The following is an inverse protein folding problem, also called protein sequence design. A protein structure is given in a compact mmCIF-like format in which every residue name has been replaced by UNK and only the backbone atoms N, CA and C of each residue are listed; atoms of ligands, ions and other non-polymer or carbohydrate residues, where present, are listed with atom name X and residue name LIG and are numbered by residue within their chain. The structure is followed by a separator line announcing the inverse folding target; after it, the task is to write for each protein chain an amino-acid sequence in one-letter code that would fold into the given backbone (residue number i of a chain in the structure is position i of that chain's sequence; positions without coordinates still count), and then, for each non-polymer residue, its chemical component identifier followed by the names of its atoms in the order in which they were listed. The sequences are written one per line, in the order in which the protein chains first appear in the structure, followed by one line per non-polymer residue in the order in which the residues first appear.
data_IF_375323317076
#
_entry.id   IF_375323317076
#
_cell.length_a   1.000
_cell.length_b   1.000
_cell.length_c   1.000
_cell.angle_alpha   90.00
_cell.angle_beta   90.00
_cell.angle_gamma   90.00
#
_symmetry.space_group_name_H-M   'P 1'
#
loop_
_entity.id
_entity.type
_entity.pdbx_description
1 polymer ?
#
# COMPACT_ATOMS: atom_id res chain seq x y z
N UNK A 1 -9.61 27.05 11.50
CA UNK A 1 -9.03 25.33 11.94
C UNK A 1 -7.48 25.62 12.69
N UNK A 2 -7.48 24.96 14.00
CA UNK A 2 -6.52 25.45 14.65
C UNK A 2 -5.13 23.81 14.39
N UNK A 3 -4.48 24.62 13.91
CA UNK A 3 -3.46 23.03 13.93
C UNK A 3 -2.73 22.90 15.10
N UNK A 4 -2.48 21.77 15.50
CA UNK A 4 -2.28 20.89 16.84
C UNK A 4 -0.32 21.37 16.80
N UNK A 5 -0.43 21.84 17.87
CA UNK A 5 1.40 22.15 17.91
C UNK A 5 2.27 20.61 18.75
N UNK A 6 3.33 20.89 18.34
CA UNK A 6 4.32 19.93 18.68
C UNK A 6 3.62 18.87 19.72
N UNK A 7 3.37 19.07 20.94
CA UNK A 7 3.43 18.69 21.87
C UNK A 7 1.71 18.07 21.50
N UNK A 8 0.88 18.78 21.28
CA UNK A 8 -0.55 18.04 21.59
C UNK A 8 -0.50 16.72 20.26
N UNK A 9 0.19 16.76 19.37
CA UNK A 9 1.17 15.82 18.33
C UNK A 9 1.36 14.69 19.14
N UNK A 10 2.61 15.05 20.11
CA UNK A 10 3.43 13.84 20.30
C UNK A 10 2.71 13.22 21.82
N UNK A 11 1.58 13.47 22.39
CA UNK A 11 1.06 13.04 23.15
C UNK A 11 0.19 12.34 22.75
N UNK A 12 -1.15 12.76 21.59
CA UNK A 12 -1.88 12.18 20.63
C UNK A 12 -1.19 10.67 20.26
N UNK A 13 0.73 10.85 19.42
CA UNK A 13 0.70 9.59 18.88
C UNK A 13 0.98 8.72 20.01
N UNK A 14 2.08 9.27 20.79
CA UNK A 14 1.73 8.41 22.11
C UNK A 14 0.91 7.61 23.17
N UNK A 15 -0.18 8.21 23.03
CA UNK A 15 -1.53 7.32 23.31
C UNK A 15 -1.94 6.40 22.31
N UNK A 16 -2.08 6.95 21.00
CA UNK A 16 -2.25 6.18 20.31
C UNK A 16 -1.29 4.68 20.35
N UNK A 17 -0.16 4.89 20.39
CA UNK A 17 1.10 3.99 20.90
C UNK A 17 0.79 2.91 22.04
N UNK A 18 0.09 3.52 22.91
CA UNK A 18 -0.03 2.56 24.32
C UNK A 18 -1.26 1.85 24.05
N UNK A 19 -2.55 2.30 23.11
CA UNK A 19 -3.56 1.60 22.97
C UNK A 19 -3.41 0.02 22.15
N UNK A 20 -1.98 0.73 20.82
CA UNK A 20 -1.66 -0.40 20.17
C UNK A 20 -0.64 -1.70 20.61
N UNK A 21 -0.04 -0.88 21.85
CA UNK A 21 0.76 -2.04 22.67
C UNK A 21 0.54 -2.45 23.56
N UNK A 22 -1.02 -2.00 23.95
CA UNK A 22 -1.85 -2.47 25.52
C UNK A 22 -1.91 -3.93 24.42
N UNK A 23 -2.34 -4.02 23.16
CA UNK A 23 -2.88 -5.65 22.28
C UNK A 23 -2.05 -6.05 21.90
N UNK A 24 -0.68 -5.19 21.46
CA UNK A 24 -0.21 -6.28 20.95
C UNK A 24 1.41 -5.33 21.25
N UNK A 25 2.41 -6.00 22.30
CA UNK A 25 3.69 -5.21 23.31
C UNK A 25 4.34 -5.51 22.53
N UNK A 26 4.75 -6.18 21.09
CA UNK A 26 5.89 -6.35 20.62
C UNK A 26 5.70 -6.09 18.88
N UNK A 27 4.40 -5.22 18.80
CA UNK A 27 4.45 -4.69 17.61
C UNK A 27 5.32 -3.44 16.93
N UNK A 28 6.04 -3.78 16.25
CA UNK A 28 6.77 -2.58 15.24
C UNK A 28 5.81 -1.49 14.47
N UNK A 29 5.81 -0.38 15.11
CA UNK A 29 5.17 0.72 14.47
C UNK A 29 6.08 1.40 13.45
N UNK A 30 5.72 1.87 12.16
CA UNK A 30 6.22 2.79 11.07
C UNK A 30 4.98 3.99 11.12
N UNK A 31 6.11 5.15 11.31
CA UNK A 31 5.43 6.36 11.50
C UNK A 31 5.90 6.90 10.12
N UNK A 32 4.74 7.77 9.27
CA UNK A 32 5.26 8.58 7.73
C UNK A 32 4.60 10.19 7.98
N UNK A 33 4.84 10.96 8.08
CA UNK A 33 4.09 12.39 7.10
C UNK A 33 3.82 12.14 5.78
N UNK A 34 2.42 12.35 5.35
CA UNK A 34 2.41 12.16 3.99
C UNK A 34 2.71 13.02 3.29
N UNK A 35 3.33 13.06 2.07
CA UNK A 35 3.69 14.42 0.80
C UNK A 35 2.63 15.17 0.22
N UNK A 36 1.73 14.84 0.82
CA UNK A 36 -0.08 15.38 0.01
C UNK A 36 0.29 16.99 0.69
N UNK A 37 -0.05 17.85 -0.64
CA UNK A 37 0.08 19.60 -0.21
C UNK A 37 -1.20 19.69 0.46
N UNK A 38 -1.55 20.13 1.72
CA UNK A 38 -2.96 20.45 2.16
C UNK A 38 -2.85 22.31 1.84
N UNK A 39 -3.36 22.72 0.75
CA UNK A 39 -3.26 23.75 0.22
C UNK A 39 -4.45 24.37 0.40
N UNK A 40 -5.59 23.97 0.99
CA UNK A 40 -6.62 24.34 1.33
C UNK A 40 -6.53 25.57 2.74
N UNK A 41 -5.42 25.57 3.56
CA UNK A 41 -4.99 26.22 4.36
C UNK A 41 -3.81 27.42 3.79
N UNK A 42 -3.13 27.47 2.97
CA UNK A 42 -1.98 27.81 2.32
C UNK A 42 -0.99 27.35 2.71
N UNK A 43 -0.34 27.42 1.79
CA UNK A 43 1.53 26.78 1.39
C UNK A 43 2.55 26.94 2.79
N UNK A 44 1.94 28.30 3.47
CA UNK A 44 2.72 28.43 4.76
C UNK A 44 2.19 27.59 5.89
N UNK A 45 1.58 27.57 6.04
CA UNK A 45 0.58 26.94 6.96
C UNK A 45 0.50 25.35 6.67
N UNK A 46 0.51 24.59 5.55
CA UNK A 46 0.93 23.17 5.21
C UNK A 46 2.10 22.76 5.92
N UNK A 47 3.54 24.11 5.75
CA UNK A 47 4.99 23.88 6.01
C UNK A 47 5.19 23.85 7.39
N UNK A 48 4.46 24.75 8.13
CA UNK A 48 3.98 24.72 10.06
C UNK A 48 3.34 23.27 10.01
N UNK A 49 2.06 22.87 9.59
CA UNK A 49 1.69 22.13 10.05
C UNK A 49 2.59 20.40 9.66
N UNK A 50 3.67 20.35 8.55
CA UNK A 50 4.24 19.40 8.24
C UNK A 50 5.39 19.40 9.40
N UNK A 51 5.83 20.82 9.72
CA UNK A 51 6.91 20.57 10.48
C UNK A 51 6.77 20.07 11.95
N UNK A 52 5.82 20.85 12.42
CA UNK A 52 4.71 20.36 13.73
C UNK A 52 5.31 18.95 13.73
N UNK A 53 4.37 18.21 12.98
CA UNK A 53 4.37 16.56 12.89
C UNK A 53 5.93 16.48 12.57
N UNK A 54 6.46 16.86 12.03
CA UNK A 54 7.85 16.06 11.81
C UNK A 54 8.97 15.96 13.63
N UNK A 55 8.57 17.20 14.21
CA UNK A 55 9.29 17.32 15.44
C UNK A 55 8.72 16.72 16.33
N UNK A 56 7.22 16.25 16.02
CA UNK A 56 6.74 15.37 17.21
C UNK A 56 6.98 13.61 16.83
N UNK A 57 7.09 13.31 15.44
CA UNK A 57 7.61 11.82 15.16
C UNK A 57 8.89 11.69 15.76
N UNK A 58 9.87 12.88 15.86
CA UNK A 58 11.57 12.96 16.34
C UNK A 58 11.40 12.73 17.73
N UNK A 59 10.06 13.10 18.58
CA UNK A 59 10.31 13.29 19.85
C UNK A 59 9.71 11.87 20.21
N UNK A 60 8.36 11.12 19.22
CA UNK A 60 8.47 9.64 19.27
C UNK A 60 9.25 8.71 19.32
N UNK A 61 10.26 8.58 17.97
CA UNK A 61 10.82 7.42 17.71
C UNK A 61 12.08 7.47 18.80
N UNK A 62 12.84 8.79 19.42
CA UNK A 62 13.33 9.12 20.61
C UNK A 62 13.10 8.81 21.81
N UNK A 63 11.46 8.21 22.16
CA UNK A 63 10.72 8.03 23.34
C UNK A 63 10.49 6.64 22.86
N UNK A 64 10.46 5.99 22.28
CA UNK A 64 9.76 5.12 22.30
C UNK A 64 10.43 3.87 21.55
N UNK A 65 10.95 2.55 22.08
CA UNK A 65 11.21 1.64 21.46
C UNK A 65 10.33 0.73 20.26
N UNK A 66 11.02 -0.04 19.00
CA UNK A 66 10.19 -0.01 18.19
C UNK A 66 9.27 0.70 17.29
N UNK A 67 9.79 1.76 17.53
CA UNK A 67 9.34 3.06 16.69
C UNK A 67 9.93 3.55 15.50
N UNK A 68 9.07 3.41 14.68
CA UNK A 68 10.07 3.69 12.88
C UNK A 68 9.68 5.01 12.05
N UNK A 69 10.49 6.04 11.80
CA UNK A 69 10.39 6.78 10.67
C UNK A 69 10.45 6.05 9.54
N UNK A 70 9.79 5.98 8.48
CA UNK A 70 9.84 6.18 7.09
C UNK A 70 9.55 7.32 6.36
N UNK A 71 10.54 7.97 5.49
CA UNK A 71 10.59 9.55 4.91
C UNK A 71 10.00 9.36 3.60
N UNK A 72 8.16 8.89 3.74
CA UNK A 72 7.57 9.61 2.32
C UNK A 72 7.13 10.84 1.99
N UNK A 73 7.44 12.01 3.24
CA UNK A 73 6.73 13.19 2.58
C UNK A 73 8.85 13.93 2.05
N UNK A 74 9.59 13.23 2.59
CA UNK A 74 11.16 13.58 2.21
C UNK A 74 11.61 12.85 0.68
N UNK A 75 11.07 11.64 0.33
CA UNK A 75 11.04 10.84 -1.06
C UNK A 75 10.56 12.02 -1.95
N UNK A 76 9.54 12.60 -2.08
CA UNK A 76 8.92 12.88 -3.07
C UNK A 76 9.05 14.72 -3.01
N UNK A 77 9.53 15.00 -1.84
CA UNK A 77 9.97 16.98 -1.95
C UNK A 77 11.30 16.78 -2.18
N UNK A 78 12.32 15.97 -2.45
CA UNK A 78 13.61 15.99 -2.61
C UNK A 78 14.15 14.84 -3.72
N UNK A 79 13.68 13.76 -3.82
CA UNK A 79 13.80 12.66 -4.83
C UNK A 79 12.76 12.59 -6.10
N UNK A 80 11.54 13.19 -5.89
CA UNK A 80 10.07 13.13 -6.45
C UNK A 80 10.36 14.98 -6.73
N UNK A 81 11.22 15.64 -6.95
CA UNK A 81 10.59 17.19 -6.63
C UNK A 81 10.15 17.98 -7.59
N UNK A 82 9.95 17.24 -9.16
CA UNK A 82 8.86 17.47 -10.10
C UNK A 82 7.58 17.13 -10.18
N UNK A 83 7.05 18.49 -11.34
CA UNK A 83 5.50 18.72 -10.68
C UNK A 83 5.18 17.32 -11.83
N UNK A 84 5.95 16.87 -12.70
CA UNK A 84 5.67 15.38 -13.02
C UNK A 84 5.48 13.99 -12.56
N UNK A 85 5.67 14.21 -11.29
CA UNK A 85 5.00 13.29 -10.02
C UNK A 85 4.15 13.37 -9.17
N UNK A 86 2.96 14.61 -9.88
CA UNK A 86 2.39 14.96 -9.04
C UNK A 86 0.74 14.48 -10.01
N UNK A 87 -0.59 15.00 -9.04
CA UNK A 87 -1.49 14.25 -10.16
C UNK A 87 -1.79 15.87 -10.86
N UNK A 88 -2.95 16.05 -11.90
CA UNK A 88 -3.80 17.07 -12.31
C UNK A 88 -3.57 18.29 -11.19
N UNK A 89 -3.75 18.02 -10.12
CA UNK A 89 -4.71 18.70 -8.74
C UNK A 89 -2.94 19.44 -8.38
N UNK A 90 -1.80 19.00 -8.80
CA UNK A 90 -0.61 19.38 -8.48
C UNK A 90 -0.51 19.02 -6.51
N UNK A 91 -1.66 18.52 -6.59
CA UNK A 91 -1.36 18.69 -4.37
C UNK A 91 -1.02 16.87 -4.03
N UNK A 92 -1.96 15.78 -5.08
CA UNK A 92 -1.21 14.38 -4.63
C UNK A 92 -0.07 14.00 -5.46
N UNK A 93 0.85 13.04 -4.87
CA UNK A 93 1.46 12.12 -5.79
C UNK A 93 0.85 11.56 -6.91
N UNK A 94 1.52 11.12 -8.33
CA UNK A 94 0.26 10.58 -8.87
C UNK A 94 1.18 8.97 -9.11
N UNK A 95 1.03 7.99 -9.75
CA UNK A 95 0.73 6.64 -9.90
C UNK A 95 2.67 6.46 -9.85
N UNK A 96 3.07 6.74 -10.49
CA UNK A 96 4.38 6.93 -10.69
C UNK A 96 5.21 7.42 -9.42
N UNK A 97 4.74 8.04 -8.79
CA UNK A 97 5.77 8.71 -7.89
C UNK A 97 4.92 7.78 -6.27
N UNK A 98 3.54 6.80 -6.36
CA UNK A 98 3.28 6.17 -5.38
C UNK A 98 3.90 4.43 -5.49
N UNK A 99 4.17 4.23 -6.53
CA UNK A 99 5.03 3.09 -7.07
C UNK A 99 6.52 3.43 -6.41
N UNK A 100 7.20 4.54 -6.35
CA UNK A 100 8.34 4.36 -6.41
C UNK A 100 8.41 4.57 -4.87
N UNK A 101 7.37 4.96 -3.96
CA UNK A 101 7.67 5.21 -2.55
C UNK A 101 7.28 4.02 -2.30
N UNK A 102 6.12 3.28 -2.82
CA UNK A 102 5.88 1.90 -2.37
C UNK A 102 7.40 0.60 -2.72
N UNK A 103 8.09 1.10 -3.00
CA UNK A 103 9.54 0.13 -3.98
C UNK A 103 10.45 0.53 -2.77
N UNK A 104 10.50 1.90 -2.31
CA UNK A 104 11.36 2.01 -1.51
C UNK A 104 11.15 1.63 0.08
N UNK A 105 9.49 1.83 0.19
CA UNK A 105 9.19 1.44 1.51
C UNK A 105 8.98 -0.18 1.51
N UNK A 106 9.06 -1.02 0.59
CA UNK A 106 9.38 -2.50 0.17
C UNK A 106 10.81 -3.23 0.77
N UNK A 107 11.60 -2.26 0.29
CA UNK A 107 12.90 -2.62 0.37
C UNK A 107 13.80 -1.71 1.96
N UNK A 108 12.34 -1.11 2.55
CA UNK A 108 13.10 -1.07 3.95
C UNK A 108 12.81 -1.90 4.75
N UNK A 109 11.50 -2.18 4.59
CA UNK A 109 10.65 -2.74 5.67
C UNK A 109 10.14 -4.01 6.28
N UNK A 110 10.46 -4.89 4.38
CA UNK A 110 10.17 -6.38 4.26
C UNK A 110 10.87 -6.72 4.55
N UNK A 111 11.09 -7.90 4.58
CA UNK A 111 12.41 -9.06 4.54
C UNK A 111 12.36 -9.28 2.59
N UNK A 112 13.49 -10.48 2.42
CA UNK A 112 13.51 -10.46 1.17
C UNK A 112 12.51 -11.33 0.92
N UNK A 113 12.22 -12.31 1.56
CA UNK A 113 10.86 -13.84 1.77
C UNK A 113 9.42 -12.93 1.31
N UNK A 114 9.40 -11.88 2.27
CA UNK A 114 8.11 -11.39 1.96
C UNK A 114 8.33 -10.61 0.68
N UNK A 115 9.82 -9.92 0.54
CA UNK A 115 9.19 -8.94 -0.97
C UNK A 115 9.13 -9.79 -2.42
N UNK A 116 9.25 -11.27 -2.05
CA UNK A 116 9.32 -12.22 -2.91
C UNK A 116 7.82 -12.76 -2.72
N UNK A 117 7.24 -12.93 -2.15
CA UNK A 117 5.61 -13.10 -1.53
C UNK A 117 5.42 -11.61 -2.51
N UNK A 118 5.14 -10.67 -1.85
CA UNK A 118 4.65 -9.45 -2.28
C UNK A 118 4.43 -9.54 -4.01
N UNK A 119 6.04 -9.62 -4.73
CA UNK A 119 5.81 -9.87 -5.77
C UNK A 119 4.87 -11.08 -7.08
N UNK A 120 4.60 -12.11 -5.98
CA UNK A 120 3.98 -12.77 -6.65
C UNK A 120 2.38 -12.94 -6.15
N UNK A 121 1.87 -12.14 -5.64
CA UNK A 121 0.76 -11.57 -4.89
C UNK A 121 0.57 -10.56 -6.17
N UNK A 122 1.41 -9.52 -5.91
CA UNK A 122 0.68 -8.38 -7.08
C UNK A 122 0.24 -9.25 -8.37
N UNK A 123 1.35 -10.00 -9.11
CA UNK A 123 1.12 -10.28 -10.52
C UNK A 123 0.04 -11.83 -10.67
N UNK A 124 -0.69 -11.84 -9.30
CA UNK A 124 -1.88 -12.31 -9.04
C UNK A 124 -3.17 -11.24 -9.56
N UNK A 125 -3.12 -10.33 -8.28
CA UNK A 125 -3.85 -8.90 -8.47
C UNK A 125 -3.89 -8.45 -10.08
N UNK A 126 -2.95 -8.00 -10.41
CA UNK A 126 -2.61 -7.71 -12.00
C UNK A 126 -3.50 -8.33 -12.70
N UNK A 127 -3.24 -9.81 -13.02
CA UNK A 127 -3.87 -10.45 -13.51
C UNK A 127 -5.68 -10.76 -13.21
N UNK A 128 -5.69 -10.37 -12.23
CA UNK A 128 -7.44 -10.31 -11.69
C UNK A 128 -7.99 -9.06 -12.28
N UNK A 129 -7.28 -8.25 -12.37
CA UNK A 129 -7.73 -6.90 -12.46
C UNK A 129 -7.49 -6.88 -14.12
N UNK A 130 -7.36 -7.51 -15.01
CA UNK A 130 -6.38 -7.45 -16.25
C UNK A 130 -8.37 -7.77 -16.83
N UNK A 131 -8.80 -7.32 -17.62
CA UNK A 131 -9.97 -7.21 -19.00
C UNK A 131 -10.18 -7.72 -19.67
N UNK A 132 -10.21 -9.43 -20.02
CA UNK A 132 -10.27 -10.49 -21.08
C UNK A 132 -11.41 -9.61 -21.77
N UNK A 133 -10.52 -10.35 -23.63
CA UNK A 133 -11.21 -9.11 -24.44
C UNK A 133 -12.33 -10.40 -25.11
N UNK A 134 -11.63 -11.59 -24.87
CA UNK A 134 -12.74 -13.05 -25.25
C UNK A 134 -12.74 -14.17 -24.46
N UNK A 135 -13.60 -13.73 -23.76
CA UNK A 135 -13.92 -14.69 -22.42
C UNK A 135 -13.82 -16.40 -22.66
N UNK A 136 -14.70 -16.71 -24.11
CA UNK A 136 -14.55 -17.83 -24.95
C UNK A 136 -13.66 -18.61 -25.67
N UNK A 137 -12.13 -17.43 -25.61
CA UNK A 137 -11.26 -18.28 -26.17
C UNK A 137 -10.45 -18.99 -25.84
N UNK A 138 -9.72 -20.50 -26.52
CA UNK A 138 -9.09 -21.06 -25.36
C UNK A 138 -7.77 -20.81 -24.61
N UNK A 139 -7.22 -19.68 -25.26
CA UNK A 139 -6.18 -19.15 -24.51
C UNK A 139 -6.85 -18.02 -23.20
N UNK A 140 -8.07 -17.57 -23.11
CA UNK A 140 -8.35 -17.68 -21.74
C UNK A 140 -8.53 -18.45 -21.04
N UNK A 141 -8.80 -19.87 -21.33
CA UNK A 141 -8.83 -20.93 -20.27
C UNK A 141 -7.77 -21.13 -19.56
N UNK A 142 -6.66 -20.83 -20.85
CA UNK A 142 -5.35 -21.57 -20.58
C UNK A 142 -4.68 -20.71 -19.00
N UNK A 143 -4.84 -18.72 -19.87
CA UNK A 143 -4.16 -18.13 -18.89
C UNK A 143 -5.45 -18.34 -17.40
N UNK A 144 -6.75 -18.53 -17.23
CA UNK A 144 -7.24 -18.72 -15.75
C UNK A 144 -6.95 -19.93 -15.54
N UNK A 145 -6.64 -21.48 -15.83
CA UNK A 145 -6.43 -22.16 -15.79
C UNK A 145 -4.34 -22.40 -14.68
N UNK A 146 -3.65 -21.50 -15.36
CA UNK A 146 -2.54 -21.22 -15.36
C UNK A 146 -2.88 -19.96 -13.72
N UNK A 147 -3.75 -19.27 -13.57
CA UNK A 147 -3.61 -18.31 -12.57
C UNK A 147 -4.75 -19.55 -11.27
N UNK A 148 -5.47 -20.39 -11.75
CA UNK A 148 -5.49 -20.86 -10.21
C UNK A 148 -4.42 -22.08 -9.76
N UNK A 149 -3.74 -22.64 -10.51
CA UNK A 149 -2.73 -23.42 -10.87
C UNK A 149 -1.57 -22.42 -9.16
N UNK A 150 -1.39 -21.58 -9.53
CA UNK A 150 -0.23 -20.61 -8.87
C UNK A 150 -0.91 -20.33 -7.57
N UNK A 151 -2.37 -19.61 -7.70
CA UNK A 151 -3.20 -19.10 -6.34
C UNK A 151 -2.93 -20.56 -5.26
N UNK A 152 -3.10 -21.98 -6.02
CA UNK A 152 -3.24 -23.17 -4.89
C UNK A 152 -2.40 -23.47 -5.03
N UNK A 153 -1.09 -23.20 -5.53
CA UNK A 153 0.51 -23.64 -5.22
C UNK A 153 1.04 -22.24 -3.82
N UNK A 154 0.24 -21.36 -3.63
CA UNK A 154 0.92 -20.05 -3.26
C UNK A 154 0.13 -20.30 -1.66
N UNK A 155 -1.10 -20.57 -2.03
CA UNK A 155 -2.57 -20.77 -0.87
C UNK A 155 -2.16 -22.18 -0.04
N UNK A 156 -1.79 -23.22 -0.55
CA UNK A 156 -0.44 -24.40 -0.02
C UNK A 156 0.35 -23.96 1.12
N UNK A 157 1.39 -23.18 0.42
CA UNK A 157 2.63 -22.67 0.84
C UNK A 157 2.26 -21.64 2.27
N UNK A 158 1.49 -20.59 1.93
CA UNK A 158 0.90 -19.77 2.73
C UNK A 158 -0.85 -19.97 3.29
N UNK A 159 -0.95 -20.39 3.80
CA UNK A 159 -2.65 -20.97 4.24
C UNK A 159 -3.44 -19.70 4.82
N UNK A 160 -2.92 -18.76 5.31
CA UNK A 160 -3.80 -17.55 5.72
C UNK A 160 -4.13 -16.73 4.42
N UNK A 161 -3.33 -17.05 3.35
CA UNK A 161 -3.96 -15.61 2.10
C UNK A 161 -5.19 -16.34 1.55
N UNK A 162 -5.62 -15.42 1.43
CA UNK A 162 -7.55 -15.44 0.63
C UNK A 162 -7.32 -14.96 -0.75
N UNK A 163 -7.98 -15.68 -1.88
CA UNK A 163 -7.96 -15.23 -2.64
C UNK A 163 -9.40 -15.71 -3.22
N UNK A 164 -10.50 -15.78 -2.46
CA UNK A 164 -11.69 -16.11 -2.79
C UNK A 164 -12.49 -15.63 -4.60
N UNK A 165 -12.64 -14.35 -4.39
CA UNK A 165 -12.82 -13.04 -5.77
C UNK A 165 -11.88 -13.59 -6.57
N UNK A 166 -10.48 -13.86 -6.71
CA UNK A 166 -9.77 -14.36 -7.44
C UNK A 166 -9.99 -15.46 -8.55
N UNK A 167 -10.17 -16.70 -7.78
CA UNK A 167 -10.51 -17.71 -7.66
C UNK A 167 -12.01 -17.68 -8.08
N UNK A 168 -12.58 -17.41 -7.81
CA UNK A 168 -14.09 -17.22 -7.94
C UNK A 168 -14.03 -16.89 -9.68
N UNK A 169 -13.67 -15.38 -10.23
CA UNK A 169 -13.30 -14.44 -11.05
C UNK A 169 -12.69 -15.85 -12.53
N UNK A 170 -11.95 -16.76 -11.95
CA UNK A 170 -10.81 -17.13 -13.16
C UNK A 170 -11.62 -18.53 -13.34
N UNK A 171 -12.57 -19.23 -12.27
CA UNK A 171 -13.12 -20.43 -12.59
C UNK A 171 -14.44 -20.18 -13.40
N UNK A 172 -15.30 -18.87 -13.29
CA UNK A 172 -16.26 -18.49 -14.13
C UNK A 172 -15.65 -18.44 -15.92
N UNK A 173 -14.29 -18.06 -16.08
CA UNK A 173 -14.09 -17.85 -17.16
C UNK A 173 -13.50 -19.60 -17.78
N UNK A 174 -13.44 -20.83 -16.92
CA UNK A 174 -13.42 -22.14 -17.04
C UNK A 174 -14.59 -22.75 -17.47
N UNK A 175 -16.32 -22.01 -16.85
CA UNK A 175 -17.02 -22.71 -17.21
C UNK A 175 -18.40 -21.90 -17.90
N UNK A 176 -17.96 -20.81 -18.55
CA UNK A 176 -19.09 -20.35 -19.67
C UNK A 176 -19.02 -20.97 -21.36
N UNK A 177 -18.34 -21.68 -21.11
CA UNK A 177 -19.16 -22.72 -22.35
C UNK A 177 -20.19 -23.74 -21.90
N UNK A 178 -20.23 -23.85 -20.82
CA UNK A 178 -21.59 -25.29 -20.57
C UNK A 178 -22.96 -24.80 -20.77
N UNK A 179 -23.11 -23.68 -21.53
CA UNK A 179 -24.77 -23.08 -21.70
C UNK A 179 -24.86 -22.74 -23.08
N UNK A 180 -23.97 -23.35 -24.38
CA UNK A 180 -24.11 -23.43 -25.48
C UNK A 180 -24.14 -24.79 -26.20
N UNK A 181 -23.68 -26.06 -25.13
CA UNK A 181 -24.12 -27.56 -26.19
C UNK A 181 -25.18 -27.89 -25.79
N UNK A 182 -26.25 -27.14 -25.48
CA UNK A 182 -27.59 -27.84 -24.98
C UNK A 182 -28.43 -26.88 -25.91
N UNK A 183 -28.13 -26.02 -27.40
CA UNK A 183 -29.17 -25.89 -28.40
C UNK A 183 -29.14 -26.84 -29.63
#
# INVERSE_FOLDING_TARGET
KEFLNVEENTNNISELINLIRNENSKANIILTVSPIRHWKDGAHQNQLSKSSLHLAVNNIINSFENVYYFPSYEIVIDELRDYRFYNIDMLHPNDQAVEYIWEKFNQTVFSDDSQLLIKEIKSIIDAFEHKVRNIHSVKTKEFASSQINKIKSLVKIHPHLNFDDELKKFFLYLNENNLRETK
#
